data_IF_061990872971
#
_entry.id   IF_061990872971
#
_cell.length_a   1.000
_cell.length_b   1.000
_cell.length_c   1.000
_cell.angle_alpha   90.00
_cell.angle_beta   90.00
_cell.angle_gamma   90.00
#
_symmetry.space_group_name_H-M   'P 1'
#
loop_
_entity.id
_entity.type
_entity.pdbx_description
1 polymer ?
#
# COMPACT_ATOMS: atom_id res chain seq x y z
N UNK A 1 -14.00 -39.91 -4.49
CA UNK A 1 -13.82 -38.84 -3.66
C UNK A 1 -12.72 -37.49 -3.65
N UNK A 2 -12.96 -36.52 -4.19
CA UNK A 2 -12.02 -35.58 -4.29
C UNK A 2 -12.14 -34.91 -2.96
N UNK A 3 -10.88 -34.23 -2.23
CA UNK A 3 -10.55 -34.33 -1.00
C UNK A 3 -10.39 -32.34 -1.44
N UNK A 4 -11.61 -31.94 -1.41
CA UNK A 4 -11.66 -30.38 -1.32
C UNK A 4 -10.62 -29.84 -0.09
N UNK A 5 -9.34 -29.70 -0.77
CA UNK A 5 -8.24 -28.92 -0.17
C UNK A 5 -9.33 -27.70 0.71
N UNK A 6 -9.39 -26.94 1.73
CA UNK A 6 -9.97 -25.81 2.04
C UNK A 6 -9.06 -24.96 1.36
N UNK A 7 -9.17 -24.17 0.15
CA UNK A 7 -8.61 -22.85 0.24
C UNK A 7 -8.78 -21.82 1.17
N UNK A 8 -7.48 -21.68 2.00
CA UNK A 8 -7.08 -21.26 3.44
C UNK A 8 -7.08 -19.59 2.43
N UNK A 9 -8.28 -18.76 3.02
CA UNK A 9 -8.44 -17.40 2.92
C UNK A 9 -7.30 -16.66 2.93
N UNK A 10 -6.97 -15.50 2.09
CA UNK A 10 -5.66 -15.14 1.63
C UNK A 10 -5.82 -13.43 3.47
N UNK A 11 -4.69 -13.55 3.75
CA UNK A 11 -4.18 -12.36 4.79
C UNK A 11 -4.49 -11.22 4.14
N UNK A 12 -4.80 -10.53 4.53
CA UNK A 12 -5.03 -9.05 3.56
C UNK A 12 -3.99 -8.04 4.46
N UNK A 13 -3.09 -7.69 4.11
CA UNK A 13 -2.15 -6.18 4.83
C UNK A 13 -2.23 -5.20 4.30
N UNK A 14 -2.49 -3.80 4.95
CA UNK A 14 -2.74 -2.63 4.68
C UNK A 14 -1.22 -2.40 5.21
N UNK A 15 -0.74 -1.60 4.25
CA UNK A 15 0.68 -0.94 4.11
C UNK A 15 0.17 0.51 4.25
N UNK A 16 0.32 1.58 4.87
CA UNK A 16 -0.44 3.29 4.54
C UNK A 16 0.98 3.81 4.67
N UNK A 17 1.35 4.93 4.72
CA UNK A 17 1.99 5.78 4.84
C UNK A 17 2.36 7.13 3.88
N UNK A 18 2.67 8.24 4.16
CA UNK A 18 2.66 9.37 3.45
C UNK A 18 3.92 9.19 2.05
N UNK A 19 4.01 9.67 1.12
CA UNK A 19 4.98 9.82 0.20
C UNK A 19 6.18 9.51 0.51
N UNK A 20 7.38 8.79 -0.05
CA UNK A 20 8.39 8.39 0.49
C UNK A 20 8.72 8.33 1.22
N UNK A 21 7.79 7.74 2.05
CA UNK A 21 7.89 6.64 3.65
C UNK A 21 8.96 5.35 3.55
N UNK A 22 8.68 4.66 2.23
CA UNK A 22 9.28 3.59 2.00
C UNK A 22 8.73 2.25 1.97
N UNK A 23 7.42 2.44 2.31
CA UNK A 23 6.25 1.42 1.84
C UNK A 23 6.46 0.53 0.69
N UNK A 24 6.58 1.16 -0.45
CA UNK A 24 6.87 0.10 -1.74
C UNK A 24 7.74 -0.72 -2.05
N UNK A 25 9.33 0.19 -1.57
CA UNK A 25 10.51 -0.50 -1.07
C UNK A 25 11.06 -1.51 -0.33
N UNK A 26 9.85 -1.68 0.69
CA UNK A 26 9.81 -2.56 1.89
C UNK A 26 9.17 -3.67 1.49
N UNK A 27 7.97 -3.15 0.60
CA UNK A 27 6.89 -4.54 0.35
C UNK A 27 7.21 -5.53 -0.67
N UNK A 28 8.02 -4.86 -1.72
CA UNK A 28 8.79 -5.22 -2.73
C UNK A 28 9.86 -6.25 -1.90
N UNK A 29 10.71 -5.93 -1.14
CA UNK A 29 11.65 -6.64 -1.08
C UNK A 29 11.67 -7.60 0.05
N UNK A 30 10.33 -7.94 0.62
CA UNK A 30 9.49 -8.72 0.97
C UNK A 30 9.06 -9.50 0.08
N UNK A 31 8.41 -9.57 -0.95
CA UNK A 31 7.81 -9.90 -1.84
C UNK A 31 8.95 -10.84 -2.74
N UNK A 32 10.08 -10.27 -3.09
CA UNK A 32 11.15 -11.15 -3.48
C UNK A 32 11.74 -12.19 -2.40
N UNK A 33 11.83 -11.69 -1.59
CA UNK A 33 12.51 -12.20 -0.50
C UNK A 33 11.93 -14.32 0.17
N UNK A 34 9.85 -14.06 0.08
CA UNK A 34 9.37 -14.77 0.43
C UNK A 34 8.15 -15.11 -0.87
N UNK A 35 8.58 -15.43 -2.41
CA UNK A 35 8.16 -15.69 -3.32
C UNK A 35 7.52 -16.89 -2.89
N UNK A 36 6.26 -16.72 -3.93
CA UNK A 36 5.02 -17.36 -3.45
C UNK A 36 4.43 -17.16 -2.55
N UNK A 37 4.66 -16.64 -1.52
CA UNK A 37 3.92 -16.37 -0.26
C UNK A 37 2.88 -15.04 -0.13
N UNK A 38 3.59 -13.94 -1.08
CA UNK A 38 3.00 -12.65 -1.12
C UNK A 38 2.87 -12.52 -2.40
N UNK A 39 1.77 -11.67 -2.80
CA UNK A 39 1.12 -10.57 -3.61
C UNK A 39 1.03 -9.11 -3.02
N UNK A 40 1.90 -8.42 -4.03
CA UNK A 40 2.17 -7.18 -3.93
C UNK A 40 0.88 -6.28 -4.82
N UNK A 41 -0.12 -5.09 -4.09
CA UNK A 41 -0.82 -4.37 -4.86
C UNK A 41 -0.71 -3.26 -4.35
N UNK A 42 0.07 -2.61 -5.39
CA UNK A 42 0.25 -0.84 -4.85
C UNK A 42 -1.03 0.25 -5.59
N UNK A 43 -1.61 0.46 -4.98
CA UNK A 43 -2.91 1.80 -5.02
C UNK A 43 -2.72 2.69 -5.79
N UNK A 44 -1.48 2.97 -6.35
CA UNK A 44 -0.76 4.13 -7.02
C UNK A 44 -1.31 3.54 -9.22
N UNK A 45 -1.26 2.41 -8.79
CA UNK A 45 -2.00 1.77 -10.14
C UNK A 45 -3.60 1.88 -10.16
N UNK A 46 -4.30 2.32 -9.21
CA UNK A 46 -6.00 2.36 -9.25
C UNK A 46 -5.94 3.84 -9.54
N UNK A 47 -4.85 4.89 -9.64
CA UNK A 47 -5.29 6.21 -10.55
C UNK A 47 -6.25 6.88 -11.39
N UNK A 48 -7.57 7.12 -11.12
CA UNK A 48 -8.12 7.95 -12.73
C UNK A 48 -7.04 8.28 -13.60
N UNK A 49 -7.27 8.33 -14.71
CA UNK A 49 -7.00 9.40 -16.07
C UNK A 49 -6.75 10.83 -15.58
N UNK A 50 -8.08 11.20 -14.94
CA UNK A 50 -8.25 12.61 -14.43
C UNK A 50 -8.59 12.87 -13.22
N UNK A 51 -7.67 14.06 -12.80
CA UNK A 51 -8.17 14.24 -11.40
C UNK A 51 -7.95 15.75 -10.87
N UNK A 52 -8.34 16.57 -10.13
CA UNK A 52 -8.10 18.26 -10.08
C UNK A 52 -7.41 18.22 -8.83
N UNK A 53 -7.04 17.11 -7.80
CA UNK A 53 -6.17 16.91 -7.09
C UNK A 53 -6.18 15.56 -6.77
N UNK A 54 -4.66 15.11 -7.13
CA UNK A 54 -4.00 13.77 -7.32
C UNK A 54 -3.36 13.62 -6.28
N UNK A 55 -3.35 14.24 -5.24
CA UNK A 55 -3.07 13.88 -3.38
C UNK A 55 -4.44 13.56 -2.77
N UNK A 56 -5.49 13.49 -3.53
CA UNK A 56 -6.54 13.75 -2.82
C UNK A 56 -7.28 12.31 -2.73
N UNK A 57 -8.21 11.52 -2.10
CA UNK A 57 -9.02 10.18 -2.38
C UNK A 57 -9.43 10.15 -3.73
N UNK A 58 -10.18 11.64 -4.26
CA UNK A 58 -11.03 11.24 -5.32
C UNK A 58 -10.42 10.92 -6.96
N UNK A 59 -9.12 11.22 -6.45
CA UNK A 59 -7.64 10.99 -7.60
C UNK A 59 -8.07 8.80 -8.22
N UNK A 60 -8.07 8.37 -7.20
CA UNK A 60 -8.07 7.18 -6.95
C UNK A 60 -9.49 6.07 -7.14
N UNK A 61 -9.46 5.07 -8.02
CA UNK A 61 -10.59 4.27 -7.83
C UNK A 61 -10.64 3.07 -6.60
N UNK A 62 -11.50 3.49 -5.86
CA UNK A 62 -11.28 2.95 -4.65
C UNK A 62 -12.28 1.58 -4.57
N UNK A 63 -13.29 1.73 -5.44
CA UNK A 63 -14.89 0.66 -6.22
C UNK A 63 -13.97 -0.29 -6.63
N UNK A 64 -13.06 -0.40 -7.68
CA UNK A 64 -12.24 -1.39 -8.46
C UNK A 64 -11.08 -2.20 -7.39
N UNK A 65 -10.40 -0.85 -6.15
CA UNK A 65 -9.46 -2.02 -5.36
C UNK A 65 -10.03 -2.06 -4.56
N UNK A 66 -11.87 -1.92 -4.04
CA UNK A 66 -12.24 -2.71 -3.20
C UNK A 66 -12.75 -4.46 -3.67
N UNK A 67 -13.15 -4.02 -5.02
CA UNK A 67 -13.55 -5.19 -6.13
C UNK A 67 -12.37 -6.11 -6.12
N UNK A 68 -11.25 -5.76 -6.38
CA UNK A 68 -10.26 -5.88 -6.40
C UNK A 68 -9.74 -7.75 -4.77
N UNK A 69 -9.56 -6.40 -3.70
CA UNK A 69 -9.08 -7.02 -2.60
C UNK A 69 -10.54 -7.74 -1.98
N UNK A 70 -11.71 -7.89 -2.45
CA UNK A 70 -12.85 -8.81 -2.13
C UNK A 70 -12.80 -9.83 -3.08
N UNK A 71 -12.21 -10.02 -4.11
CA UNK A 71 -11.79 -11.47 -5.27
C UNK A 71 -10.85 -11.96 -4.34
N UNK A 72 -9.66 -11.30 -4.37
CA UNK A 72 -8.79 -12.13 -3.83
C UNK A 72 -8.91 -12.45 -2.15
N UNK A 73 -9.79 -11.54 -1.38
CA UNK A 73 -10.02 -12.64 -0.11
C UNK A 73 -10.64 -13.59 -0.29
N UNK A 74 -11.84 -13.87 -1.16
CA UNK A 74 -12.28 -15.05 -1.28
C UNK A 74 -11.73 -16.12 -2.17
N UNK A 75 -10.50 -15.79 -2.80
CA UNK A 75 -10.08 -16.82 -3.28
C UNK A 75 -10.37 -17.13 -4.49
N UNK A 76 -10.32 -15.94 -5.11
CA UNK A 76 -10.90 -15.82 -6.85
C UNK A 76 -9.97 -15.01 -6.94
N UNK A 77 -9.52 -15.22 -8.57
CA UNK A 77 -8.73 -14.35 -9.37
C UNK A 77 -8.64 -13.14 -9.37
N UNK A 78 -8.29 -11.77 -9.35
CA UNK A 78 -8.80 -10.60 -9.84
C UNK A 78 -7.73 -10.30 -10.76
N UNK A 79 -8.74 -8.67 -11.61
CA UNK A 79 -7.78 -7.84 -12.51
C UNK A 79 -7.03 -6.60 -12.00
N UNK A 80 -6.36 -6.20 -12.20
CA UNK A 80 -5.49 -5.10 -11.59
C UNK A 80 -5.06 -4.76 -12.89
N UNK A 81 -5.11 -2.76 -12.94
CA UNK A 81 -4.25 -2.30 -13.71
C UNK A 81 -2.59 -2.73 -13.82
N UNK A 82 -2.04 -3.11 -14.78
CA UNK A 82 -0.36 -3.04 -15.01
C UNK A 82 0.13 -1.52 -14.52
N UNK A 83 -0.52 -0.64 -15.60
CA UNK A 83 -0.29 0.70 -15.18
C UNK A 83 -0.69 1.75 -14.49
N UNK A 84 -0.45 2.73 -14.41
CA UNK A 84 -1.54 3.75 -13.61
C UNK A 84 -1.90 4.65 -14.77
N UNK A 85 -2.98 5.22 -14.51
CA UNK A 85 -3.39 6.33 -15.40
C UNK A 85 -4.44 5.38 -16.47
N UNK A 86 -4.35 3.92 -16.25
CA UNK A 86 -5.29 3.14 -17.13
C UNK A 86 -6.86 2.90 -17.11
N UNK A 87 -7.57 2.36 -17.37
CA UNK A 87 -8.93 1.84 -17.50
C UNK A 87 -8.84 1.12 -17.85
N UNK A 88 -7.79 -0.14 -18.14
CA UNK A 88 -7.76 -1.89 -18.83
C UNK A 88 -7.11 -2.14 -17.47
N UNK A 89 -8.03 -3.23 -17.12
CA UNK A 89 -7.70 -4.24 -15.85
C UNK A 89 -7.25 -5.57 -16.87
N UNK A 90 -6.12 -5.31 -17.12
CA UNK A 90 -5.14 -6.28 -18.14
C UNK A 90 -4.40 -6.96 -17.12
N UNK A 91 -3.90 -6.91 -15.85
CA UNK A 91 -3.18 -7.87 -15.45
C UNK A 91 -3.93 -8.84 -14.46
N UNK A 92 -4.06 -10.10 -14.60
CA UNK A 92 -4.63 -11.17 -13.54
C UNK A 92 -3.47 -10.75 -12.54
N UNK A 93 -4.46 -11.09 -11.32
CA UNK A 93 -3.50 -11.78 -9.95
C UNK A 93 -3.95 -13.01 -9.48
N UNK A 94 -3.14 -13.63 -8.81
CA UNK A 94 -4.04 -15.25 -8.24
C UNK A 94 -4.08 -14.55 -6.86
N UNK A 95 -5.05 -15.59 -5.96
CA UNK A 95 -4.67 -15.28 -4.66
C UNK A 95 -3.51 -15.69 -4.10
N UNK A 96 -2.60 -15.15 -3.19
CA UNK A 96 -1.55 -15.66 -2.37
C UNK A 96 -1.71 -15.72 -1.05
N UNK A 97 -1.19 -16.72 -0.31
CA UNK A 97 -1.15 -16.60 1.55
C UNK A 97 -1.32 -15.18 1.93
N UNK A 98 -0.63 -14.27 1.43
CA UNK A 98 -0.76 -12.78 2.34
C UNK A 98 -0.65 -12.00 0.72
N UNK A 99 -1.88 -11.07 0.66
CA UNK A 99 -1.81 -10.23 -0.11
C UNK A 99 -1.55 -8.69 0.55
N UNK A 100 -0.54 -8.41 0.35
CA UNK A 100 0.07 -6.70 0.91
C UNK A 100 -0.40 -5.96 -0.32
N UNK A 101 -1.35 -5.01 0.06
CA UNK A 101 -1.99 -3.73 -0.14
C UNK A 101 -1.28 -2.30 0.06
N UNK A 102 -0.72 -1.85 -0.64
CA UNK A 102 -0.05 -0.74 0.01
C UNK A 102 -0.33 1.01 -0.98
N UNK A 103 -0.08 1.83 -0.16
CA UNK A 103 -0.48 3.28 -0.29
C UNK A 103 -0.72 4.57 0.71
N UNK A 104 -0.61 5.67 -0.48
CA UNK A 104 -0.58 6.78 0.75
C UNK A 104 -2.07 7.42 1.29
N UNK A 105 -2.92 6.56 0.48
CA UNK A 105 -4.91 7.30 1.26
C UNK A 105 -4.98 5.48 1.47
N UNK A 106 -4.77 4.87 1.99
CA UNK A 106 -5.24 3.41 2.23
C UNK A 106 -6.11 3.44 2.61
N UNK A 107 -5.96 4.01 4.38
CA UNK A 107 -6.94 3.83 5.10
C UNK A 107 -7.69 4.95 5.40
N UNK A 108 -8.09 5.88 3.85
CA UNK A 108 -9.51 6.94 4.38
C UNK A 108 -10.44 6.49 3.89
N UNK A 109 -10.68 5.20 3.61
CA UNK A 109 -11.92 4.52 3.18
C UNK A 109 -11.69 3.16 3.41
N UNK A 110 -13.50 3.77 4.34
CA UNK A 110 -13.75 3.01 5.46
C UNK A 110 -13.98 1.23 5.19
N UNK A 111 -14.71 1.17 3.99
CA UNK A 111 -15.45 -0.16 3.49
C UNK A 111 -13.88 -0.89 3.05
N UNK A 112 -12.86 -0.41 2.54
CA UNK A 112 -11.24 -0.89 2.32
C UNK A 112 -10.85 -1.46 3.58
N UNK A 113 -10.63 -0.47 4.68
CA UNK A 113 -10.33 -1.08 5.86
C UNK A 113 -10.74 -1.94 6.74
N UNK A 114 -12.33 -2.43 6.48
CA UNK A 114 -12.47 -3.51 6.55
C UNK A 114 -12.44 -4.98 6.04
N UNK A 115 -11.82 -5.00 4.88
CA UNK A 115 -11.28 -5.87 4.44
C UNK A 115 -10.13 -6.27 4.26
N UNK A 116 -9.14 -5.23 4.77
CA UNK A 116 -7.82 -5.40 5.84
C UNK A 116 -8.17 -6.46 7.20
N UNK A 117 -6.90 -7.01 6.85
CA UNK A 117 -7.05 -7.99 8.42
C UNK A 117 -6.38 -7.99 9.22
N UNK A 118 -4.56 -6.64 8.61
CA UNK A 118 -3.84 -6.02 9.66
C UNK A 118 -3.21 -5.10 8.99
N UNK A 119 -2.96 -3.65 9.49
CA UNK A 119 -3.39 -2.26 8.89
C UNK A 119 -1.56 -1.60 9.57
N UNK A 120 -0.61 -1.48 8.83
CA UNK A 120 0.54 -0.93 9.22
C UNK A 120 0.70 0.34 8.49
N UNK A 121 0.92 1.45 9.75
CA UNK A 121 1.64 3.14 9.14
C UNK A 121 2.54 2.86 9.08
N UNK A 122 3.37 3.39 8.04
CA UNK A 122 4.80 4.21 8.07
C UNK A 122 5.19 5.46 8.33
N UNK A 123 5.21 5.83 9.42
CA UNK A 123 5.67 7.18 9.58
C UNK A 123 6.70 8.11 9.11
N UNK A 124 6.83 9.01 8.47
CA UNK A 124 8.15 10.01 8.17
C UNK A 124 8.10 11.24 8.34
N UNK A 125 9.54 11.98 8.50
CA UNK A 125 9.21 13.87 9.00
C UNK A 125 9.11 14.09 7.61
N UNK A 126 8.63 15.44 7.50
CA UNK A 126 8.68 16.25 6.72
C UNK A 126 9.81 16.34 5.67
N UNK A 127 10.76 16.38 6.79
CA UNK A 127 12.20 16.75 6.16
C UNK A 127 12.95 15.47 5.22
N UNK A 128 12.61 14.51 6.14
CA UNK A 128 13.07 12.89 5.42
C UNK A 128 11.91 12.60 4.24
N UNK A 129 11.10 13.46 3.89
CA UNK A 129 10.16 13.50 2.93
C UNK A 129 10.97 14.27 1.48
N UNK A 130 10.83 15.00 2.24
CA UNK A 130 11.48 16.34 1.07
C UNK A 130 12.63 15.86 0.35
N UNK A 131 13.75 15.60 1.33
CA UNK A 131 15.02 14.74 1.04
C UNK A 131 14.89 13.61 0.35
N UNK A 132 14.10 12.82 0.32
CA UNK A 132 13.98 11.25 -0.50
C UNK A 132 13.14 11.73 -1.34
N UNK A 133 12.33 12.65 -1.59
CA UNK A 133 11.86 13.01 -3.05
C UNK A 133 12.79 14.31 -4.10
N UNK A 134 13.50 14.65 -3.01
CA UNK A 134 14.59 15.48 -3.95
C UNK A 134 15.84 14.19 -4.93
N UNK A 135 16.02 13.35 -3.80
CA UNK A 135 16.73 11.96 -4.41
C UNK A 135 16.19 11.36 -5.29
N UNK A 136 14.37 10.67 -5.59
CA UNK A 136 14.05 10.44 -6.26
C UNK A 136 13.78 10.56 -7.50
N UNK A 137 13.46 12.11 -8.06
CA UNK A 137 13.06 12.75 -8.91
C UNK A 137 14.48 13.64 -9.47
N UNK A 138 14.93 13.99 -9.13
CA UNK A 138 16.56 14.91 -9.30
C UNK A 138 15.98 16.56 -9.54
N UNK A 139 14.88 17.03 -9.21
CA UNK A 139 14.27 18.07 -9.62
C UNK A 139 14.19 19.20 -8.83
N UNK A 140 14.02 20.01 -8.93
CA UNK A 140 13.81 21.47 -8.13
C UNK A 140 12.54 21.73 -7.82
N UNK A 141 11.52 21.33 -9.19
CA UNK A 141 10.62 21.59 -8.99
C UNK A 141 9.85 21.01 -8.15
N UNK A 142 10.22 19.37 -8.15
CA UNK A 142 9.00 18.77 -7.06
C UNK A 142 9.44 19.10 -5.69
N UNK A 143 10.63 19.50 -5.22
CA UNK A 143 10.47 20.10 -3.95
C UNK A 143 9.51 21.30 -3.04
N UNK A 144 9.01 22.36 -4.37
CA UNK A 144 7.97 22.97 -4.11
C UNK A 144 7.01 22.89 -4.35
N UNK A 145 6.36 21.71 -5.02
CA UNK A 145 5.53 20.35 -5.34
C UNK A 145 4.76 19.96 -4.39
N UNK A 146 6.08 19.00 -3.52
CA UNK A 146 6.02 18.38 -2.13
C UNK A 146 5.93 19.66 -0.72
N UNK A 147 6.27 20.52 -1.29
CA UNK A 147 6.25 21.92 0.17
C UNK A 147 4.56 22.29 0.09
N UNK A 148 4.02 22.52 -1.06
CA UNK A 148 2.98 23.52 -1.23
C UNK A 148 1.48 22.94 -1.42
N UNK A 149 1.94 21.11 -1.99
CA UNK A 149 0.77 20.25 -1.95
C UNK A 149 0.91 19.35 -1.32
N UNK A 150 1.86 18.35 -1.55
CA UNK A 150 1.97 17.04 -1.30
C UNK A 150 2.29 16.63 0.63
N UNK A 151 2.77 17.85 1.10
CA UNK A 151 2.79 18.13 2.22
C UNK A 151 1.54 18.12 2.82
N UNK A 152 0.74 19.70 3.07
CA UNK A 152 -0.29 20.15 3.21
C UNK A 152 -1.53 18.97 2.85
N UNK A 153 -1.99 18.26 1.55
CA UNK A 153 -2.60 17.51 1.39
C UNK A 153 -2.40 16.35 2.06
N UNK A 154 -1.12 15.47 2.04
CA UNK A 154 -1.25 14.28 3.23
C UNK A 154 -1.57 14.40 4.77
N UNK A 155 -1.15 15.68 5.28
CA UNK A 155 -1.51 16.02 6.41
C UNK A 155 -3.09 16.11 6.55
N UNK A 156 -4.09 16.36 6.32
CA UNK A 156 -5.16 16.18 5.69
C UNK A 156 -6.36 15.07 6.33
N UNK A 157 -5.18 13.96 6.13
CA UNK A 157 -5.40 12.57 6.03
C UNK A 157 -4.43 12.02 7.06
N UNK A 158 -3.34 12.45 7.30
CA UNK A 158 -2.24 11.48 8.21
C UNK A 158 -2.66 11.30 10.01
N UNK A 159 -3.23 12.13 10.51
CA UNK A 159 -3.82 11.76 11.71
C UNK A 159 -5.25 10.75 12.03
N UNK A 160 -6.01 10.92 10.86
CA UNK A 160 -6.89 9.71 10.80
C UNK A 160 -6.48 8.12 10.45
N UNK A 161 -5.47 8.23 9.93
CA UNK A 161 -5.22 7.43 9.00
C UNK A 161 -3.95 6.73 9.61
N UNK A 162 -3.31 7.39 10.51
CA UNK A 162 -2.83 6.84 11.25
C UNK A 162 -3.29 6.09 12.67
N UNK A 163 -4.70 7.03 12.91
CA UNK A 163 -5.38 6.15 14.02
C UNK A 163 -5.89 5.01 13.49
N UNK A 164 -5.52 4.27 12.43
CA UNK A 164 -6.56 3.02 12.07
C UNK A 164 -5.72 1.82 11.79
N UNK A 165 -4.33 2.34 12.19
CA UNK A 165 -3.49 1.46 12.24
C UNK A 165 -3.00 0.39 13.56
N UNK A 166 -2.55 -1.05 13.11
CA UNK A 166 -2.91 -1.89 14.10
C UNK A 166 -0.99 -1.61 14.75
N UNK A 167 -0.11 -1.12 13.83
CA UNK A 167 1.30 -1.20 14.12
C UNK A 167 1.65 0.44 13.32
N UNK A 168 2.63 0.91 13.93
CA UNK A 168 3.22 2.11 13.12
C UNK A 168 4.50 1.67 13.16
N UNK A 169 5.37 2.16 12.46
CA UNK A 169 7.01 1.90 12.19
C UNK A 169 7.50 3.00 11.72
N UNK A 170 8.66 3.47 12.29
CA UNK A 170 9.51 4.53 12.20
C UNK A 170 10.31 4.38 10.23
N UNK A 171 9.13 5.06 9.56
CA UNK A 171 10.11 5.48 8.18
C UNK A 171 11.58 6.38 8.54
N UNK A 172 11.83 7.18 8.95
CA UNK A 172 12.84 7.93 9.11
C UNK A 172 13.97 6.43 9.06
N UNK A 173 13.93 5.30 9.74
CA UNK A 173 14.97 4.41 10.18
C UNK A 173 15.45 4.04 8.46
N UNK A 174 16.81 3.11 8.28
CA UNK A 174 17.47 2.77 7.28
C UNK A 174 16.41 1.88 6.37
N UNK A 175 16.58 0.91 5.40
CA UNK A 175 15.32 0.27 4.63
C UNK A 175 15.92 -1.17 5.38
N UNK A 176 16.90 -1.49 5.70
CA UNK A 176 17.21 -2.77 6.22
C UNK A 176 16.39 -2.92 7.84
N UNK A 177 16.94 -1.52 8.66
CA UNK A 177 15.69 -1.71 9.80
C UNK A 177 14.21 -1.65 9.74
N UNK A 178 13.70 -1.27 8.72
CA UNK A 178 12.33 -1.29 8.34
C UNK A 178 12.05 -2.30 7.74
N UNK A 179 12.43 -3.09 7.43
CA UNK A 179 12.34 -4.49 6.56
C UNK A 179 12.37 -5.54 7.86
N UNK A 180 13.24 -5.37 9.12
CA UNK A 180 13.48 -6.02 10.25
C UNK A 180 12.26 -5.83 11.06
N UNK A 181 11.67 -4.63 10.95
CA UNK A 181 10.78 -4.13 11.63
C UNK A 181 9.25 -5.28 11.35
N UNK A 182 8.95 -4.94 10.22
CA UNK A 182 7.78 -5.46 9.83
C UNK A 182 7.71 -7.05 9.50
N UNK A 183 9.29 -7.85 9.29
CA UNK A 183 9.70 -8.76 9.69
C UNK A 183 8.76 -9.98 10.78
N UNK A 184 9.11 -9.25 11.76
CA UNK A 184 9.29 -9.10 13.31
C UNK A 184 7.48 -8.80 13.67
N UNK A 185 7.21 -8.48 12.74
CA UNK A 185 5.42 -7.92 13.16
C UNK A 185 5.06 -9.55 12.66
N UNK A 186 5.26 -9.49 10.82
CA UNK A 186 4.71 -11.03 10.70
C UNK A 186 5.04 -11.79 11.12
N UNK A 187 5.94 -11.53 11.86
CA UNK A 187 6.51 -13.33 12.89
C UNK A 187 5.41 -13.70 13.70
N UNK A 188 5.15 -12.01 14.58
CA UNK A 188 4.21 -12.22 15.59
C UNK A 188 2.96 -12.47 15.62
N UNK A 189 2.55 -12.50 14.04
CA UNK A 189 1.19 -12.43 13.77
C UNK A 189 1.07 -13.94 13.27
N UNK A 190 2.04 -14.68 13.47
CA UNK A 190 1.97 -16.23 12.82
C UNK A 190 1.68 -16.81 11.52
N UNK A 191 2.33 -15.84 10.82
CA UNK A 191 1.47 -15.97 9.41
C UNK A 191 2.81 -16.63 8.08
N UNK A 192 4.05 -17.00 9.15
CA UNK A 192 5.00 -17.27 8.55
C UNK A 192 5.97 -18.33 9.67
#
# INVERSE_FOLDING_TARGET
MGIFSKKTKPLIIGVCGRSCSGKSTVVKELEDKYKGEFLHICQDKFFKKKADNWEGPDSLRFDKLIESIRLLKSGNNAFIPSHRWTEVFDREVKPHKIVIVEGYLLFVNKELNKLLDKKIWVDISDVNLLYRRLKRFNELNQLDYAMNVVIPESKKYEVTQRKEADIILDGNKTKEQIIKDVEENIKKWHII
#
